data_IF_463197869942
#
_entry.id   IF_463197869942
#
_cell.length_a   1.000
_cell.length_b   1.000
_cell.length_c   1.000
_cell.angle_alpha   90.00
_cell.angle_beta   90.00
_cell.angle_gamma   90.00
#
_symmetry.space_group_name_H-M   'P 1'
#
loop_
_entity.id
_entity.type
_entity.pdbx_description
1 polymer ?
#
# COMPACT_ATOMS: atom_id res chain seq x y z
N UNK A 1 61.15 37.89 26.67
CA UNK A 1 59.47 37.67 27.21
C UNK A 1 58.96 36.88 25.80
N UNK A 2 59.16 35.95 25.75
CA UNK A 2 58.36 34.34 26.19
C UNK A 2 57.15 34.60 25.51
N UNK A 3 57.09 33.46 24.41
CA UNK A 3 56.50 32.79 24.07
C UNK A 3 54.67 32.83 24.42
N UNK A 4 53.60 32.35 23.10
CA UNK A 4 52.39 32.05 23.32
C UNK A 4 52.16 33.13 21.99
N UNK A 5 51.50 32.47 20.83
CA UNK A 5 50.77 31.23 20.68
C UNK A 5 51.24 31.37 19.47
N UNK A 6 52.27 29.85 18.81
CA UNK A 6 52.00 28.84 17.63
C UNK A 6 51.35 27.98 18.58
N UNK A 7 50.73 26.62 17.65
CA UNK A 7 50.08 25.41 17.63
C UNK A 7 48.59 25.75 18.89
N UNK A 8 47.72 26.14 17.84
CA UNK A 8 46.65 25.21 18.13
C UNK A 8 46.09 25.08 16.85
N UNK A 9 46.86 24.16 16.12
CA UNK A 9 46.65 22.69 15.75
C UNK A 9 45.13 22.70 15.26
N UNK A 10 45.21 22.29 13.58
CA UNK A 10 44.24 22.32 13.16
C UNK A 10 42.92 20.87 13.53
N UNK A 11 42.07 21.00 14.65
CA UNK A 11 41.21 20.57 14.92
C UNK A 11 40.15 20.76 13.99
N UNK A 12 40.31 20.97 12.72
CA UNK A 12 39.03 21.19 11.80
C UNK A 12 38.82 20.17 11.14
N UNK A 13 38.90 18.76 11.81
CA UNK A 13 38.88 17.61 11.10
C UNK A 13 37.83 16.95 11.71
N UNK A 14 36.86 17.35 10.72
CA UNK A 14 35.41 16.21 10.01
C UNK A 14 35.01 15.84 11.93
N UNK A 15 33.92 16.59 11.96
CA UNK A 15 32.37 16.38 12.19
C UNK A 15 31.89 15.63 11.15
N UNK A 16 32.05 14.02 10.88
CA UNK A 16 31.28 13.85 9.84
C UNK A 16 29.98 13.92 10.81
N UNK A 17 29.19 14.37 10.33
CA UNK A 17 27.94 14.41 10.67
C UNK A 17 27.03 13.07 10.22
N UNK A 18 27.68 11.69 10.80
CA UNK A 18 26.11 11.10 10.26
C UNK A 18 24.83 11.15 10.91
N UNK A 19 24.62 12.06 9.90
CA UNK A 19 22.66 11.91 9.90
C UNK A 19 22.55 10.80 9.50
N UNK A 20 21.54 9.97 10.41
CA UNK A 20 21.21 8.71 10.21
C UNK A 20 20.10 9.35 9.08
N UNK A 21 20.81 8.18 8.16
CA UNK A 21 19.59 8.21 6.89
C UNK A 21 18.41 7.06 7.18
N UNK A 22 17.65 8.03 8.20
CA UNK A 22 16.11 7.16 8.62
C UNK A 22 15.42 8.31 6.70
N UNK A 23 15.59 7.67 5.95
CA UNK A 23 14.75 7.57 4.71
C UNK A 23 12.97 7.45 6.26
N UNK A 24 12.55 9.14 6.22
CA UNK A 24 11.34 8.07 6.86
C UNK A 24 10.35 7.48 6.13
N UNK A 25 10.18 6.53 6.46
CA UNK A 25 8.63 5.71 5.75
C UNK A 25 7.97 6.79 5.52
N UNK A 26 8.12 7.41 3.73
CA UNK A 26 6.80 8.04 3.75
C UNK A 26 5.46 7.34 4.69
N UNK A 27 4.58 8.35 5.23
CA UNK A 27 3.45 8.02 6.05
C UNK A 27 2.47 7.73 4.62
N UNK A 28 2.15 6.45 3.94
CA UNK A 28 0.92 6.17 3.02
C UNK A 28 -0.04 6.62 4.33
N UNK A 29 -1.20 7.30 2.85
CA UNK A 29 -2.59 7.82 3.62
C UNK A 29 -3.33 6.32 4.06
N UNK A 30 -4.13 6.43 5.03
CA UNK A 30 -4.58 5.44 5.11
C UNK A 30 -5.49 4.43 4.24
N UNK A 31 -5.85 3.22 4.26
CA UNK A 31 -6.67 3.12 2.88
C UNK A 31 -8.19 3.20 3.31
N UNK A 32 -8.79 4.14 1.77
CA UNK A 32 -9.79 4.41 1.72
C UNK A 32 -10.09 2.97 1.14
N UNK A 33 -12.09 3.14 1.42
CA UNK A 33 -12.83 2.45 0.40
C UNK A 33 -13.58 3.36 -0.23
N UNK A 34 -13.67 2.70 -2.02
CA UNK A 34 -14.78 4.17 -2.82
C UNK A 34 -15.28 3.29 -3.65
N UNK A 35 -16.86 3.54 -3.27
CA UNK A 35 -18.05 2.85 -3.67
C UNK A 35 -18.19 3.89 -4.96
N UNK A 36 -18.22 3.10 -5.68
CA UNK A 36 -18.46 4.09 -7.40
C UNK A 36 -19.85 4.42 -7.60
N UNK A 37 -20.69 3.35 -7.36
CA UNK A 37 -21.98 3.68 -7.62
C UNK A 37 -23.17 3.56 -8.74
N UNK A 38 -23.73 4.31 -8.87
CA UNK A 38 -24.45 3.92 -10.48
C UNK A 38 -24.95 2.55 -10.58
N UNK A 39 -24.50 2.25 -12.03
CA UNK A 39 -24.72 0.61 -12.39
C UNK A 39 -23.79 -0.80 -12.06
N UNK A 40 -22.98 0.02 -11.77
CA UNK A 40 -21.46 -0.90 -11.48
C UNK A 40 -21.56 -1.91 -9.86
N UNK A 41 -22.04 -3.19 -10.33
CA UNK A 41 -22.16 -4.30 -9.26
C UNK A 41 -21.32 -5.80 -9.49
N UNK A 42 -21.19 -6.25 -8.36
CA UNK A 42 -20.72 -7.59 -8.15
C UNK A 42 -21.52 -8.56 -9.01
N UNK A 43 -21.28 -9.76 -9.46
CA UNK A 43 -21.94 -10.41 -10.29
C UNK A 43 -23.12 -11.22 -9.04
N UNK A 44 -23.11 -10.99 -7.67
CA UNK A 44 -24.00 -11.73 -6.88
C UNK A 44 -25.15 -10.20 -6.46
N UNK A 45 -25.34 -9.61 -7.30
CA UNK A 45 -25.57 -8.37 -7.27
C UNK A 45 -25.40 -6.96 -6.12
N UNK A 46 -24.25 -7.68 -5.30
CA UNK A 46 -23.86 -6.52 -4.40
C UNK A 46 -23.19 -5.05 -4.82
N UNK A 47 -23.33 -4.24 -3.90
CA UNK A 47 -22.40 -3.47 -4.27
C UNK A 47 -20.90 -3.20 -5.00
N UNK A 48 -20.40 -3.01 -5.75
CA UNK A 48 -18.77 -2.93 -5.85
C UNK A 48 -18.43 -1.82 -5.28
N UNK A 49 -16.59 -2.55 -4.79
CA UNK A 49 -15.87 -1.50 -4.26
C UNK A 49 -14.22 -1.55 -4.40
N UNK A 50 -13.77 -0.96 -4.43
CA UNK A 50 -11.94 -0.79 -4.03
C UNK A 50 -11.36 -0.22 -3.06
N UNK A 51 -10.46 -0.55 -3.09
CA UNK A 51 -9.50 0.21 -2.20
C UNK A 51 -8.62 0.88 -2.40
N UNK A 52 -8.34 2.47 -2.28
CA UNK A 52 -7.69 3.11 -2.69
C UNK A 52 -5.94 3.90 -1.37
N UNK A 53 -5.09 3.64 -1.62
CA UNK A 53 -4.23 4.35 -0.70
C UNK A 53 -3.05 5.47 -1.62
N UNK A 54 -2.98 6.25 -0.89
CA UNK A 54 -2.03 7.27 -1.60
C UNK A 54 -0.54 7.51 -1.05
N UNK A 55 0.36 7.17 -2.01
CA UNK A 55 1.83 7.11 -2.22
C UNK A 55 2.47 7.11 -2.61
N UNK A 56 3.42 6.91 -3.47
CA UNK A 56 4.62 7.65 -4.50
C UNK A 56 3.74 8.51 -5.47
N UNK A 57 3.26 9.70 -5.89
CA UNK A 57 2.78 10.08 -6.83
C UNK A 57 2.80 9.90 -8.38
N UNK A 58 4.02 9.00 -8.84
CA UNK A 58 4.76 9.22 -9.74
C UNK A 58 5.04 8.05 -10.24
N UNK A 59 4.30 6.80 -9.15
CA UNK A 59 3.74 5.24 -9.16
C UNK A 59 2.49 5.10 -8.75
N UNK A 60 2.00 3.91 -9.97
CA UNK A 60 0.66 3.45 -9.55
C UNK A 60 0.95 1.65 -9.29
N UNK A 61 0.49 1.42 -8.85
CA UNK A 61 0.06 0.04 -8.56
C UNK A 61 -1.53 -0.35 -8.76
N UNK A 62 -2.02 -1.42 -9.56
CA UNK A 62 -3.22 -1.95 -9.72
C UNK A 62 -3.12 -3.18 -9.11
N UNK A 63 -3.89 -3.81 -8.58
CA UNK A 63 -3.76 -5.02 -7.57
C UNK A 63 -5.26 -5.44 -8.05
N UNK A 64 -6.08 -6.71 -8.59
CA UNK A 64 -6.69 -7.52 -9.36
C UNK A 64 -6.69 -8.47 -7.99
N UNK A 65 -7.98 -8.42 -7.26
CA UNK A 65 -7.47 -9.93 -6.26
C UNK A 65 -8.53 -11.52 -6.67
N UNK A 66 -7.44 -12.26 -6.19
CA UNK A 66 -7.77 -13.09 -6.89
C UNK A 66 -9.15 -14.24 -5.99
N UNK A 67 -9.21 -15.61 -6.72
CA UNK A 67 -10.20 -16.21 -6.05
C UNK A 67 -11.26 -17.23 -6.88
N UNK A 68 -10.43 -17.34 -8.09
CA UNK A 68 -11.18 -18.48 -8.98
C UNK A 68 -12.27 -18.10 -9.66
N UNK A 69 -12.78 -18.55 -10.46
CA UNK A 69 -13.86 -18.41 -11.78
C UNK A 69 -15.04 -19.08 -11.47
N UNK A 70 -16.03 -18.92 -11.99
CA UNK A 70 -17.49 -19.69 -12.58
C UNK A 70 -17.57 -19.39 -13.86
N UNK A 71 -18.35 -20.36 -15.10
CA UNK A 71 -18.45 -19.61 -16.32
C UNK A 71 -19.68 -20.66 -16.72
N UNK A 72 -20.85 -21.13 -15.78
CA UNK A 72 -21.83 -22.07 -15.88
C UNK A 72 -22.61 -21.69 -15.06
N UNK A 73 -24.34 -21.90 -15.60
CA UNK A 73 -24.82 -21.95 -13.90
C UNK A 73 -24.99 -22.78 -12.48
N UNK A 74 -24.85 -24.19 -13.26
CA UNK A 74 -24.24 -24.66 -12.05
C UNK A 74 -23.23 -24.36 -11.36
N UNK A 75 -21.82 -24.40 -12.10
CA UNK A 75 -20.38 -23.63 -11.47
C UNK A 75 -20.40 -22.29 -10.99
N UNK A 76 -21.88 -21.31 -11.17
CA UNK A 76 -22.24 -20.25 -10.48
C UNK A 76 -23.07 -20.07 -9.18
N UNK A 77 -23.36 -21.47 -9.42
CA UNK A 77 -24.54 -21.55 -7.94
C UNK A 77 -23.73 -21.17 -7.17
N UNK A 78 -24.01 -20.11 -5.92
CA UNK A 78 -23.30 -19.80 -4.69
C UNK A 78 -24.34 -20.77 -3.39
N UNK A 79 -25.50 -21.46 -3.74
CA UNK A 79 -25.83 -22.51 -2.91
C UNK A 79 -25.51 -23.92 -3.09
N UNK A 80 -24.54 -24.02 -4.21
CA UNK A 80 -23.79 -25.20 -4.18
C UNK A 80 -22.66 -25.08 -3.53
N UNK A 81 -21.50 -26.12 -4.21
CA UNK A 81 -19.84 -25.71 -3.58
C UNK A 81 -19.39 -25.40 -4.65
N UNK A 82 -18.86 -23.69 -4.24
CA UNK A 82 -18.67 -22.95 -5.10
C UNK A 82 -17.12 -22.96 -5.43
N UNK A 83 -16.25 -23.16 -5.95
CA UNK A 83 -14.44 -23.64 -6.43
C UNK A 83 -14.10 -21.91 -6.65
N UNK A 84 -14.87 -21.00 -6.48
CA UNK A 84 -14.80 -19.36 -6.10
C UNK A 84 -14.93 -18.62 -5.11
N UNK A 85 -14.49 -17.39 -4.67
CA UNK A 85 -14.98 -16.32 -4.35
C UNK A 85 -15.78 -15.57 -5.06
N UNK A 86 -17.43 -15.75 -4.06
CA UNK A 86 -18.25 -15.19 -4.37
C UNK A 86 -18.65 -13.88 -4.45
N UNK A 87 -18.22 -13.32 -2.87
CA UNK A 87 -17.87 -12.38 -2.84
C UNK A 87 -16.28 -11.38 -1.91
N UNK A 88 -16.35 -10.24 -2.78
CA UNK A 88 -15.62 -9.76 -2.02
C UNK A 88 -15.61 -8.73 -0.93
N UNK A 89 -15.89 -9.07 0.27
CA UNK A 89 -15.70 -8.77 1.33
C UNK A 89 -14.22 -9.14 2.26
N UNK A 90 -13.95 -7.83 2.76
CA UNK A 90 -12.78 -8.37 3.94
C UNK A 90 -12.53 -9.90 4.62
N UNK A 91 -13.50 -10.34 4.91
CA UNK A 91 -14.11 -11.70 5.41
C UNK A 91 -13.62 -12.73 4.26
N UNK A 92 -13.36 -11.96 3.07
CA UNK A 92 -13.16 -13.50 1.89
C UNK A 92 -11.93 -13.79 1.23
N UNK A 93 -10.62 -13.18 2.61
CA UNK A 93 -9.68 -13.49 2.68
C UNK A 93 -8.69 -13.83 1.48
N UNK A 94 -9.16 -12.30 0.30
CA UNK A 94 -8.43 -11.68 -0.61
C UNK A 94 -7.61 -10.54 -0.73
#
# INVERSE_FOLDING_TARGET
MSSLRAVFCALLGGALAIAPLIAGAQDSDPWETIYPGGDTQCATGTPYSFHVRRANPEKVMIFFNGGGACWSAGSCDISGKPTYRPFANAEAGN
#
